data_IF_699990420742
#
_entry.id   IF_699990420742
#
_cell.length_a   1.000
_cell.length_b   1.000
_cell.length_c   1.000
_cell.angle_alpha   90.00
_cell.angle_beta   90.00
_cell.angle_gamma   90.00
#
_symmetry.space_group_name_H-M   'P 1'
#
loop_
_entity.id
_entity.type
_entity.pdbx_description
1 polymer ?
#
# COMPACT_ATOMS: atom_id res chain seq x y z
N UNK A 1 -17.74 0.30 27.30
CA UNK A 1 -18.71 0.10 26.35
C UNK A 1 -19.22 1.37 25.99
N UNK A 2 -18.78 1.20 24.25
CA UNK A 2 -19.16 3.17 23.80
C UNK A 2 -19.69 3.03 22.36
N UNK A 3 -21.24 2.90 23.25
CA UNK A 3 -22.25 3.59 21.47
C UNK A 3 -21.84 3.04 20.28
N UNK A 4 -23.08 2.44 19.93
CA UNK A 4 -23.41 2.27 18.56
C UNK A 4 -24.02 3.74 18.15
N UNK A 5 -23.73 4.40 16.98
CA UNK A 5 -24.22 5.17 16.30
C UNK A 5 -24.68 5.22 15.24
N UNK A 6 -25.95 5.82 14.50
CA UNK A 6 -27.04 4.95 13.31
C UNK A 6 -26.90 6.45 12.08
N UNK A 7 -27.77 5.80 10.82
CA UNK A 7 -28.24 6.52 9.96
C UNK A 7 -27.44 7.76 9.25
N UNK A 8 -27.14 7.99 8.12
CA UNK A 8 -27.67 8.23 7.29
C UNK A 8 -27.98 7.98 5.33
N UNK A 9 -29.03 7.99 5.22
CA UNK A 9 -29.03 7.76 4.04
C UNK A 9 -28.87 9.01 2.90
N UNK A 10 -28.71 7.88 1.63
CA UNK A 10 -29.11 8.58 0.06
C UNK A 10 -29.00 7.95 -1.05
N UNK A 11 -30.15 7.77 -1.03
CA UNK A 11 -30.78 7.34 -2.35
C UNK A 11 -31.61 7.97 -3.20
N UNK A 12 -30.64 8.16 -4.62
CA UNK A 12 -31.34 8.60 -5.76
C UNK A 12 -30.99 7.73 -6.85
N UNK A 13 -31.92 7.06 -7.56
CA UNK A 13 -31.95 5.91 -8.65
C UNK A 13 -32.17 6.80 -10.02
N UNK A 14 -31.21 5.98 -11.25
CA UNK A 14 -31.71 6.20 -12.75
C UNK A 14 -31.41 4.72 -12.76
N UNK A 15 -32.63 4.44 -13.82
CA UNK A 15 -33.33 3.04 -14.13
C UNK A 15 -32.83 2.97 -15.58
N UNK A 16 -31.92 2.23 -15.98
CA UNK A 16 -32.43 1.65 -17.79
C UNK A 16 -31.70 0.23 -17.45
N UNK A 17 -32.69 -0.94 -18.14
CA UNK A 17 -33.32 -2.33 -18.14
C UNK A 17 -32.78 -2.39 -19.38
N UNK A 18 -31.13 -3.08 -19.94
CA UNK A 18 -30.83 -3.85 -20.67
C UNK A 18 -30.16 -5.49 -20.27
N UNK A 19 -30.99 -6.47 -21.19
CA UNK A 19 -30.49 -7.99 -20.54
C UNK A 19 -28.84 -7.89 -20.99
N UNK A 20 -28.24 -7.61 -20.11
CA UNK A 20 -27.04 -8.29 -20.43
C UNK A 20 -26.11 -9.10 -19.18
N UNK A 21 -26.57 -10.59 -19.47
CA UNK A 21 -25.81 -11.65 -18.83
C UNK A 21 -24.89 -11.32 -17.70
N UNK A 22 -24.30 -10.81 -17.31
CA UNK A 22 -22.63 -10.50 -16.98
C UNK A 22 -22.47 -9.35 -15.80
N UNK A 23 -22.77 -8.65 -15.09
CA UNK A 23 -22.22 -7.79 -14.77
C UNK A 23 -21.96 -8.06 -13.20
N UNK A 24 -20.60 -8.19 -13.13
CA UNK A 24 -19.76 -8.60 -11.54
C UNK A 24 -20.45 -7.71 -10.59
N UNK A 25 -20.75 -7.83 -9.70
CA UNK A 25 -21.15 -7.45 -8.44
C UNK A 25 -19.77 -6.50 -8.17
N UNK A 26 -19.74 -4.98 -7.84
CA UNK A 26 -19.29 -4.57 -7.31
C UNK A 26 -18.68 -4.57 -6.14
N UNK A 27 -17.33 -5.27 -5.84
CA UNK A 27 -16.60 -5.87 -5.10
C UNK A 27 -16.82 -4.16 -3.96
N UNK A 28 -17.83 -4.15 -2.98
CA UNK A 28 -17.23 -2.88 -2.30
C UNK A 28 -16.39 -3.20 -1.25
N UNK A 29 -15.28 -2.76 -2.38
CA UNK A 29 -14.13 -2.79 -1.50
C UNK A 29 -13.95 -1.13 -1.40
N UNK A 30 -14.10 -0.77 0.08
CA UNK A 30 -13.89 0.05 0.77
C UNK A 30 -12.40 0.27 0.83
N UNK A 31 -11.87 1.25 -0.39
CA UNK A 31 -10.46 1.42 -1.06
C UNK A 31 -10.19 1.84 0.44
N UNK A 32 -8.86 1.73 0.93
CA UNK A 32 -8.48 2.45 1.64
C UNK A 32 -7.73 3.86 1.23
N UNK A 33 -8.46 4.59 2.14
CA UNK A 33 -8.04 6.00 2.29
C UNK A 33 -6.44 6.61 2.56
N UNK A 34 -6.05 6.95 1.06
CA UNK A 34 -4.57 6.72 0.98
C UNK A 34 -4.21 7.98 2.11
N UNK A 35 -3.10 8.20 2.47
CA UNK A 35 -1.81 7.02 2.16
C UNK A 35 -1.56 5.83 2.17
N UNK A 36 -1.85 5.04 1.80
CA UNK A 36 -1.24 3.77 2.16
C UNK A 36 -0.67 2.21 1.61
N UNK A 37 -0.25 1.56 1.69
CA UNK A 37 0.89 0.87 1.14
C UNK A 37 -0.14 -0.90 0.63
N UNK A 38 0.01 -1.18 -0.10
CA UNK A 38 -0.10 -2.35 -0.65
C UNK A 38 -0.25 -3.35 -0.17
N UNK A 39 -0.67 -3.77 0.78
CA UNK A 39 -0.41 -5.42 1.74
C UNK A 39 -1.20 -6.57 1.57
N UNK A 40 -0.86 -7.83 1.27
CA UNK A 40 -1.20 -9.24 1.96
C UNK A 40 -1.14 -9.99 2.94
N UNK A 41 -2.40 -10.16 3.58
CA UNK A 41 -3.02 -10.19 4.68
C UNK A 41 -2.07 -9.44 5.89
N UNK A 42 -2.66 -8.08 5.67
CA UNK A 42 -2.31 -6.96 6.24
C UNK A 42 -0.56 -6.88 6.43
N UNK A 43 0.40 -6.94 5.50
CA UNK A 43 1.32 -6.54 5.76
C UNK A 43 2.00 -6.42 4.52
N UNK A 44 2.95 -5.90 3.97
CA UNK A 44 3.80 -5.70 2.77
C UNK A 44 4.37 -7.01 2.61
N UNK A 45 4.19 -7.71 1.70
CA UNK A 45 4.67 -8.76 1.64
C UNK A 45 5.71 -8.77 0.22
N UNK A 46 7.13 -9.04 0.53
CA UNK A 46 7.88 -9.18 -0.45
C UNK A 46 8.81 -10.64 -0.47
N UNK A 47 9.55 -11.22 -1.45
CA UNK A 47 10.28 -12.48 -1.86
C UNK A 47 11.97 -12.09 -1.57
N UNK A 48 12.87 -12.79 -0.84
CA UNK A 48 14.14 -13.21 -0.87
C UNK A 48 14.84 -13.33 -2.27
N UNK A 49 14.43 -11.87 -3.35
CA UNK A 49 15.31 -12.16 -4.16
C UNK A 49 15.37 -10.72 -4.84
N UNK A 50 16.22 -10.22 -5.73
CA UNK A 50 15.78 -8.58 -6.36
C UNK A 50 14.54 -8.65 -6.89
N UNK A 51 14.83 -7.31 -6.88
CA UNK A 51 13.69 -6.50 -7.47
C UNK A 51 12.39 -6.57 -7.23
N UNK A 52 12.26 -6.58 -5.79
CA UNK A 52 10.75 -6.59 -4.97
C UNK A 52 10.23 -4.99 -5.16
N UNK A 53 8.49 -5.03 -5.48
CA UNK A 53 8.31 -4.29 -5.57
C UNK A 53 7.09 -3.53 -4.70
N UNK A 54 7.62 -2.56 -3.96
CA UNK A 54 6.77 -1.77 -2.89
C UNK A 54 5.71 -0.94 -3.40
N UNK A 55 4.49 -1.29 -3.43
CA UNK A 55 3.92 -0.39 -4.02
C UNK A 55 2.99 0.36 -2.94
N UNK A 56 2.61 1.57 -3.29
CA UNK A 56 1.24 1.95 -2.62
C UNK A 56 0.92 3.47 -3.09
N UNK A 57 0.12 4.11 -2.44
CA UNK A 57 -0.98 5.24 -2.50
C UNK A 57 -0.67 6.09 -1.82
N UNK A 58 -1.31 7.64 -2.36
CA UNK A 58 -0.63 8.60 -1.67
C UNK A 58 -1.44 9.96 -2.50
N UNK A 59 -1.55 10.88 -1.70
CA UNK A 59 -2.13 12.31 -1.97
C UNK A 59 -0.80 13.24 -2.13
N UNK A 60 0.06 12.80 -2.33
CA UNK A 60 1.19 13.63 -3.51
C UNK A 60 0.53 14.12 -4.40
N UNK A 61 0.65 15.35 -5.36
CA UNK A 61 0.66 15.08 -7.00
C UNK A 61 1.78 14.32 -7.71
N UNK A 62 1.07 14.22 -9.04
CA UNK A 62 1.96 13.36 -9.85
C UNK A 62 2.83 14.24 -10.33
N UNK A 63 4.09 13.66 -10.58
CA UNK A 63 5.82 14.26 -10.45
C UNK A 63 6.17 14.32 -8.86
N UNK A 64 5.59 14.82 -8.03
CA UNK A 64 5.83 14.74 -6.39
C UNK A 64 6.83 13.59 -6.27
N UNK A 65 8.11 13.71 -5.81
CA UNK A 65 8.90 13.16 -5.06
C UNK A 65 8.88 12.07 -3.86
N UNK A 66 8.65 11.04 -3.55
CA UNK A 66 8.55 10.24 -2.40
C UNK A 66 9.57 9.50 -1.88
N UNK A 67 9.93 9.40 -0.88
CA UNK A 67 10.88 8.96 -0.34
C UNK A 67 10.33 7.14 0.39
N UNK A 68 10.68 6.26 -0.06
CA UNK A 68 10.45 4.93 0.40
C UNK A 68 11.59 4.33 0.96
N UNK A 69 11.15 4.17 2.31
CA UNK A 69 12.30 3.43 3.33
C UNK A 69 11.79 2.33 4.10
N UNK A 70 12.50 1.37 3.74
CA UNK A 70 12.57 -0.06 4.53
C UNK A 70 13.66 0.10 5.43
N UNK A 71 13.39 -0.37 7.06
CA UNK A 71 14.14 -0.43 7.65
C UNK A 71 13.60 -1.69 8.68
N UNK A 72 14.53 -2.37 8.74
CA UNK A 72 14.99 -3.81 10.28
C UNK A 72 15.74 -3.45 11.04
N UNK A 73 15.09 -3.36 12.61
CA UNK A 73 15.66 -3.69 13.64
C UNK A 73 16.15 -4.72 14.37
N UNK A 74 15.63 -6.31 13.71
CA UNK A 74 16.02 -7.16 13.87
C UNK A 74 17.54 -7.86 13.91
N UNK A 75 17.48 -9.28 14.13
CA UNK A 75 18.91 -10.13 14.21
C UNK A 75 19.81 -9.72 12.96
N UNK A 76 18.87 -9.26 12.17
CA UNK A 76 19.71 -8.64 10.66
C UNK A 76 19.25 -7.50 10.29
N UNK A 77 19.70 -6.23 10.97
CA UNK A 77 19.42 -5.12 10.86
C UNK A 77 19.31 -4.48 9.54
N UNK A 78 18.82 -3.77 8.64
CA UNK A 78 19.07 -2.96 7.27
C UNK A 78 18.10 -1.97 6.77
N UNK A 79 18.94 -0.85 6.47
CA UNK A 79 17.98 -0.09 5.47
C UNK A 79 18.36 0.41 4.32
N UNK A 80 17.13 0.33 3.66
CA UNK A 80 17.28 0.16 1.95
C UNK A 80 16.61 1.77 2.06
N UNK A 81 16.59 2.19 1.23
CA UNK A 81 15.46 4.10 0.69
C UNK A 81 15.72 3.94 -0.80
N UNK A 82 14.52 4.21 -1.18
CA UNK A 82 14.51 4.73 -2.78
C UNK A 82 13.85 5.83 -2.97
N UNK A 83 13.96 7.27 -3.58
CA UNK A 83 12.84 8.06 -4.00
C UNK A 83 12.17 7.98 -5.37
N UNK A 84 11.17 7.35 -5.58
CA UNK A 84 10.35 7.39 -6.70
C UNK A 84 9.15 8.45 -6.77
N UNK A 85 9.23 8.51 -8.33
CA UNK A 85 8.11 9.53 -8.54
C UNK A 85 6.75 9.08 -7.97
N UNK A 86 5.82 10.20 -7.82
CA UNK A 86 4.28 9.78 -7.99
C UNK A 86 3.58 9.77 -9.38
N UNK A 87 2.70 8.45 -9.69
CA UNK A 87 2.47 8.63 -10.85
C UNK A 87 0.89 9.39 -10.70
N UNK A 88 0.31 9.48 -11.84
CA UNK A 88 -0.91 10.80 -11.87
C UNK A 88 -2.34 10.02 -11.56
N UNK A 89 -2.11 8.44 -10.83
CA UNK A 89 -3.43 8.10 -9.47
C UNK A 89 -3.10 8.14 -8.34
N UNK A 90 -1.71 9.35 -8.30
CA UNK A 90 -1.33 9.01 -6.64
C UNK A 90 -0.38 8.09 -6.56
N UNK A 91 0.02 6.66 -6.97
CA UNK A 91 0.16 5.72 -6.84
C UNK A 91 1.62 5.61 -7.51
N UNK A 92 2.79 5.17 -6.09
CA UNK A 92 4.15 4.96 -6.20
C UNK A 92 4.71 3.86 -5.94
N UNK A 93 5.95 3.60 -6.65
CA UNK A 93 6.47 2.11 -6.86
C UNK A 93 7.60 2.13 -6.88
N UNK A 94 8.22 1.40 -5.73
CA UNK A 94 9.58 1.58 -5.06
C UNK A 94 10.23 0.13 -5.35
N UNK A 95 11.26 -0.14 -6.53
CA UNK A 95 11.79 -1.80 -6.23
C UNK A 95 12.86 -1.36 -5.60
N UNK A 96 13.12 -2.67 -4.79
CA UNK A 96 13.91 -2.66 -3.61
C UNK A 96 15.08 -4.08 -3.57
N UNK A 97 15.99 -4.69 -3.75
CA UNK A 97 16.81 -5.99 -3.72
C UNK A 97 16.77 -6.43 -2.39
N UNK A 98 15.90 -7.63 -1.86
CA UNK A 98 16.02 -9.04 -1.19
C UNK A 98 16.85 -9.12 -0.98
N UNK A 99 17.34 -9.46 -2.06
CA UNK A 99 18.09 -11.33 -1.97
C UNK A 99 19.12 -11.61 -1.25
N UNK A 100 19.84 -10.32 -0.61
CA UNK A 100 20.55 -10.68 0.84
C UNK A 100 19.74 -10.65 2.11
N UNK A 101 18.56 -10.99 2.34
CA UNK A 101 17.71 -10.79 3.08
C UNK A 101 17.02 -12.00 3.65
N UNK A 102 17.13 -13.02 4.65
CA UNK A 102 16.80 -14.03 5.01
C UNK A 102 15.24 -14.16 4.98
N UNK A 103 14.51 -14.86 4.55
CA UNK A 103 12.90 -15.10 4.64
C UNK A 103 12.48 -15.16 6.11
N UNK A 104 11.48 -14.62 5.91
CA UNK A 104 10.86 -14.49 7.78
C UNK A 104 11.51 -13.27 8.51
N UNK A 105 12.23 -12.54 7.50
CA UNK A 105 12.13 -11.29 8.64
C UNK A 105 11.11 -10.07 8.04
N UNK A 106 11.23 -9.76 9.35
CA UNK A 106 9.73 -8.55 9.25
C UNK A 106 10.85 -7.49 9.34
N UNK A 107 10.41 -6.35 8.65
CA UNK A 107 10.76 -4.79 8.71
C UNK A 107 9.74 -3.79 8.40
N UNK A 108 9.90 -2.66 8.63
CA UNK A 108 8.74 -1.45 8.63
C UNK A 108 9.10 -0.92 7.31
N UNK A 109 8.10 -0.37 6.51
CA UNK A 109 8.24 0.39 5.55
C UNK A 109 7.52 1.63 5.78
N UNK A 110 8.16 3.01 5.50
CA UNK A 110 7.75 4.44 6.07
C UNK A 110 7.58 4.99 4.04
N UNK A 111 6.57 5.63 3.92
CA UNK A 111 7.01 6.98 2.87
C UNK A 111 6.75 8.14 3.54
N UNK A 112 7.88 8.79 2.72
CA UNK A 112 7.68 9.90 3.26
C UNK A 112 7.77 11.12 2.18
N UNK A 113 7.70 12.23 2.30
CA UNK A 113 7.52 13.38 1.28
C UNK A 113 8.05 14.18 2.19
N UNK A 114 9.38 15.45 1.79
CA UNK A 114 10.13 16.35 2.61
C UNK A 114 10.25 16.12 4.35
N UNK A 115 10.61 15.28 4.14
CA UNK A 115 11.37 14.40 5.60
C UNK A 115 9.50 14.19 6.77
N UNK A 116 8.78 14.69 5.44
CA UNK A 116 7.31 14.54 6.52
C UNK A 116 6.90 12.82 6.30
N UNK A 117 7.11 11.82 7.38
CA UNK A 117 6.10 10.48 7.17
C UNK A 117 4.79 10.74 6.74
N UNK A 118 4.70 9.78 5.36
CA UNK A 118 2.98 9.99 5.42
C UNK A 118 2.72 9.04 5.89
N UNK A 119 2.77 7.50 6.09
CA UNK A 119 2.28 6.32 6.20
C UNK A 119 3.63 5.31 6.79
N UNK A 120 3.09 4.35 7.05
CA UNK A 120 4.30 3.54 8.02
C UNK A 120 3.51 2.23 7.97
N UNK A 121 3.68 1.26 7.32
CA UNK A 121 3.38 -0.03 7.37
C UNK A 121 4.47 -1.11 8.13
N UNK A 122 3.94 -2.47 8.25
CA UNK A 122 4.82 -3.69 8.79
C UNK A 122 4.89 -4.77 7.55
N UNK A 123 6.02 -5.20 7.23
CA UNK A 123 6.51 -5.86 6.85
C UNK A 123 7.01 -7.10 6.74
N UNK A 124 7.02 -8.65 5.77
CA UNK A 124 7.50 -9.27 5.90
C UNK A 124 8.41 -10.31 4.60
N UNK A 125 9.73 -10.62 4.88
CA UNK A 125 10.19 -11.08 3.61
C UNK A 125 9.93 -12.46 3.79
N UNK A 126 9.53 -13.40 2.62
CA UNK A 126 9.20 -14.92 2.35
C UNK A 126 10.04 -15.74 1.43
N UNK A 127 9.74 -16.64 1.38
CA UNK A 127 10.70 -16.91 0.30
C UNK A 127 10.38 -16.59 -1.14
N UNK A 128 11.77 -16.90 -1.53
CA UNK A 128 10.98 -17.14 -3.51
C UNK A 128 10.40 -18.47 -3.85
#
# INVERSE_FOLDING_TARGET
>A
MKARSALAALALAALLTTAGCGGFASSDASQPTPPYFETENGNVTVHAAENQHVKGMTNQSSGENVTVRVRSSGDSPFLKTQTVDVGENGTFDAAFDFSDVDAGTRFEVTVHHNDTELATESGVVTAA
#
